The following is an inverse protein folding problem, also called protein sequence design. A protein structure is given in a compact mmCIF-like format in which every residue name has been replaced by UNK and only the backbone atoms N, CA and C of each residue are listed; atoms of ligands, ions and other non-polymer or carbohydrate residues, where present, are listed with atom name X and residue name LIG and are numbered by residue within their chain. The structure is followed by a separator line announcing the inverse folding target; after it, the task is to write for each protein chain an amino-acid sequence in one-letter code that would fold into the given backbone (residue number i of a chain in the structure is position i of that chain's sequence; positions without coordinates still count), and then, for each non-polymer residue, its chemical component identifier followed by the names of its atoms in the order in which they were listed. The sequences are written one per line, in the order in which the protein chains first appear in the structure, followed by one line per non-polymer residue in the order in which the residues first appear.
data_IF_035193372692
#
_entry.id   IF_035193372692
#
_cell.length_a   1.000
_cell.length_b   1.000
_cell.length_c   1.000
_cell.angle_alpha   90.00
_cell.angle_beta   90.00
_cell.angle_gamma   90.00
#
_symmetry.space_group_name_H-M   'P 1'
#
loop_
_entity.id
_entity.type
_entity.pdbx_description
1 polymer ?
#
# COMPACT_ATOMS: atom_id res chain seq x y z
N UNK A 1 -15.53 -26.57 19.57
CA UNK A 1 -15.41 -27.61 20.88
C UNK A 1 -14.22 -28.13 19.56
N UNK A 2 -12.96 -28.33 19.97
CA UNK A 2 -11.71 -28.64 19.11
C UNK A 2 -11.58 -30.38 18.95
N UNK A 3 -11.84 -31.24 18.05
CA UNK A 3 -11.99 -32.83 18.51
C UNK A 3 -13.07 -33.20 19.49
N UNK A 4 -14.60 -32.99 18.83
CA UNK A 4 -15.71 -33.79 19.56
C UNK A 4 -15.63 -35.02 19.81
N UNK A 5 -14.50 -35.71 19.38
CA UNK A 5 -14.20 -37.93 19.43
C UNK A 5 -14.07 -37.96 20.52
N UNK A 6 -12.95 -36.72 21.19
CA UNK A 6 -12.49 -37.04 22.28
C UNK A 6 -13.11 -36.53 23.89
N UNK A 7 -13.76 -36.02 23.85
CA UNK A 7 -14.82 -35.68 24.89
C UNK A 7 -16.14 -36.61 25.26
N UNK A 8 -16.25 -37.55 24.03
CA UNK A 8 -17.31 -38.79 23.94
C UNK A 8 -16.54 -39.92 25.22
N UNK A 9 -17.41 -40.03 26.37
CA UNK A 9 -16.92 -41.63 27.06
C UNK A 9 -17.31 -42.78 26.35
N UNK A 10 -16.05 -43.66 26.29
CA UNK A 10 -16.05 -44.78 25.63
C UNK A 10 -17.21 -45.13 25.84
N UNK A 11 -18.13 -45.52 27.06
CA UNK A 11 -19.58 -46.60 26.95
C UNK A 11 -20.77 -45.51 26.43
N UNK A 12 -20.52 -44.54 25.63
CA UNK A 12 -21.49 -44.07 24.60
C UNK A 12 -20.83 -44.14 23.02
N UNK A 13 -19.56 -44.63 22.71
CA UNK A 13 -18.94 -44.68 21.68
C UNK A 13 -20.22 -44.97 20.46
N UNK A 14 -20.55 -46.25 20.82
CA UNK A 14 -21.65 -46.61 19.81
C UNK A 14 -22.65 -46.49 19.75
N UNK A 15 -23.40 -44.77 20.74
CA UNK A 15 -24.44 -44.78 20.74
C UNK A 15 -25.01 -43.52 19.51
N UNK A 16 -25.57 -44.04 18.54
CA UNK A 16 -25.84 -43.06 17.20
C UNK A 16 -26.56 -41.72 17.63
N UNK A 17 -28.05 -42.03 19.08
CA UNK A 17 -28.31 -40.83 18.92
C UNK A 17 -27.61 -39.57 19.89
N UNK A 18 -26.66 -40.14 20.55
CA UNK A 18 -26.21 -39.34 21.23
C UNK A 18 -25.11 -38.15 20.84
N UNK A 19 -24.06 -39.46 19.95
CA UNK A 19 -23.50 -39.01 18.59
C UNK A 19 -23.67 -37.82 18.30
N UNK A 20 -25.33 -38.13 17.12
CA UNK A 20 -25.87 -36.91 16.09
C UNK A 20 -26.66 -36.07 17.28
N UNK A 21 -26.74 -35.94 18.79
CA UNK A 21 -26.83 -34.48 19.35
C UNK A 21 -25.60 -33.55 19.38
N UNK A 22 -24.76 -34.62 20.43
CA UNK A 22 -23.69 -33.77 20.34
C UNK A 22 -22.61 -33.12 19.09
N UNK A 23 -23.13 -33.61 18.10
CA UNK A 23 -22.34 -33.01 16.91
C UNK A 23 -23.20 -31.96 16.45
N UNK A 24 -24.57 -31.98 16.45
CA UNK A 24 -25.68 -30.64 16.22
C UNK A 24 -25.61 -29.80 17.00
N UNK A 25 -24.86 -30.03 18.16
CA UNK A 25 -24.72 -29.08 18.97
C UNK A 25 -23.27 -28.28 19.19
N UNK A 26 -22.52 -28.77 18.55
CA UNK A 26 -20.70 -28.59 18.18
C UNK A 26 -21.10 -27.97 16.59
N UNK A 27 -21.71 -28.19 16.14
CA UNK A 27 -21.74 -26.99 14.72
C UNK A 27 -22.44 -26.31 14.97
N UNK A 28 -23.66 -25.80 15.83
CA UNK A 28 -24.32 -24.65 16.42
C UNK A 28 -23.53 -24.00 16.97
N UNK A 29 -22.89 -24.56 18.34
CA UNK A 29 -21.77 -23.69 18.82
C UNK A 29 -20.18 -23.63 18.27
N UNK A 30 -19.92 -23.95 17.29
CA UNK A 30 -18.61 -24.62 17.21
C UNK A 30 -17.95 -22.65 16.06
N UNK A 31 -17.53 -22.02 16.98
CA UNK A 31 -16.93 -21.07 16.64
C UNK A 31 -15.69 -20.83 15.66
N UNK A 32 -15.25 -22.12 15.69
CA UNK A 32 -14.05 -22.56 14.97
C UNK A 32 -13.21 -22.23 13.20
N UNK A 33 -14.55 -21.99 12.49
CA UNK A 33 -14.73 -21.73 11.12
C UNK A 33 -14.66 -20.48 10.97
N UNK A 34 -15.65 -19.45 12.36
CA UNK A 34 -15.59 -18.36 12.12
C UNK A 34 -14.39 -17.58 12.44
N UNK A 35 -13.74 -18.47 13.09
CA UNK A 35 -11.92 -17.96 14.04
C UNK A 35 -11.56 -17.79 12.62
N UNK A 36 -11.51 -18.78 11.73
CA UNK A 36 -10.64 -18.92 11.11
C UNK A 36 -11.28 -18.26 9.62
N UNK A 37 -12.19 -18.10 9.34
CA UNK A 37 -12.66 -17.29 8.50
C UNK A 37 -12.42 -15.55 9.06
N UNK A 38 -12.63 -15.39 10.13
CA UNK A 38 -12.44 -13.64 10.78
C UNK A 38 -11.00 -13.63 11.12
N UNK A 39 -9.86 -14.65 10.99
CA UNK A 39 -8.62 -14.38 10.77
C UNK A 39 -7.99 -14.29 9.29
N UNK A 40 -8.69 -15.10 8.58
CA UNK A 40 -8.20 -14.72 7.29
C UNK A 40 -8.87 -13.61 6.16
N UNK A 41 -9.88 -13.24 7.08
CA UNK A 41 -10.36 -12.21 5.89
C UNK A 41 -10.15 -10.73 6.82
N UNK A 42 -10.04 -10.53 7.98
CA UNK A 42 -9.30 -9.65 8.68
C UNK A 42 -7.93 -9.07 9.06
N UNK A 43 -7.19 -9.90 9.94
CA UNK A 43 -6.03 -10.02 10.60
C UNK A 43 -4.83 -10.66 9.81
N UNK A 44 -5.10 -11.83 8.94
CA UNK A 44 -4.11 -12.29 7.66
C UNK A 44 -3.69 -11.37 6.59
N UNK A 45 -2.97 -10.50 6.75
CA UNK A 45 -2.72 -9.30 5.86
C UNK A 45 -2.54 -9.86 4.35
N UNK A 46 -2.19 -11.22 3.47
CA UNK A 46 -2.76 -11.65 2.89
C UNK A 46 -3.30 -11.92 1.85
N UNK A 47 -4.00 -12.65 2.90
CA UNK A 47 -5.69 -12.98 2.55
C UNK A 47 -6.75 -11.55 2.85
N UNK A 48 -6.33 -10.94 3.42
CA UNK A 48 -7.24 -10.13 4.08
C UNK A 48 -8.40 -9.29 3.04
N UNK A 49 -9.23 -9.07 3.12
CA UNK A 49 -10.49 -8.35 2.12
C UNK A 49 -10.83 -6.95 2.69
N UNK A 50 -11.43 -6.23 1.84
CA UNK A 50 -11.45 -4.60 1.73
C UNK A 50 -11.20 -4.23 3.00
N UNK A 51 -12.11 -4.49 4.29
CA UNK A 51 -12.54 -4.35 5.45
C UNK A 51 -11.18 -4.43 6.24
N UNK A 52 -10.65 -5.70 6.05
CA UNK A 52 -9.59 -6.17 7.17
C UNK A 52 -8.19 -4.87 6.75
N UNK A 53 -8.21 -4.48 5.26
CA UNK A 53 -6.85 -4.08 4.89
C UNK A 53 -6.98 -2.67 5.47
N UNK A 54 -8.26 -2.15 5.75
CA UNK A 54 -8.50 -1.05 5.82
C UNK A 54 -8.53 -0.58 7.55
N UNK A 55 -8.80 -2.05 8.21
CA UNK A 55 -8.12 -1.56 9.65
C UNK A 55 -6.82 -1.91 9.83
N UNK A 56 -5.96 -2.32 9.30
CA UNK A 56 -4.71 -2.51 9.19
C UNK A 56 -3.93 -1.17 8.84
N UNK A 57 -4.84 -0.72 7.60
CA UNK A 57 -4.04 0.99 7.12
C UNK A 57 -4.69 1.59 8.40
N UNK A 58 -5.33 1.66 9.19
CA UNK A 58 -5.61 2.82 10.50
C UNK A 58 -4.47 2.50 11.31
N UNK A 59 -4.26 1.17 11.84
CA UNK A 59 -3.24 1.05 12.74
C UNK A 59 -2.01 1.46 11.93
N UNK A 60 -1.74 1.12 10.82
CA UNK A 60 -0.26 1.84 10.64
C UNK A 60 -0.03 3.02 10.00
N UNK A 61 -1.51 3.73 10.01
CA UNK A 61 -1.81 5.21 10.04
C UNK A 61 -1.62 5.65 8.21
N UNK A 62 -2.14 4.65 7.28
CA UNK A 62 -1.73 5.17 6.02
C UNK A 62 -3.60 5.14 5.21
N UNK A 63 -3.98 5.49 4.45
CA UNK A 63 -5.23 5.44 3.86
C UNK A 63 -5.20 4.93 2.84
N UNK A 64 -6.15 4.47 2.32
CA UNK A 64 -6.62 3.34 0.92
C UNK A 64 -6.63 4.97 -0.54
N UNK A 65 -7.49 5.80 0.02
CA UNK A 65 -7.72 7.00 -0.69
C UNK A 65 -6.42 7.58 -0.58
N UNK A 66 -5.61 8.25 -1.78
CA UNK A 66 -4.78 9.12 -1.81
C UNK A 66 -5.31 10.21 -2.44
N UNK A 67 -4.92 11.45 -2.21
CA UNK A 67 -4.69 12.76 -3.20
C UNK A 67 -3.23 12.74 -4.11
N UNK A 68 -3.32 12.99 -5.42
CA UNK A 68 -2.40 13.24 -6.13
C UNK A 68 -2.62 14.83 -7.14
N UNK A 69 -1.52 15.00 -6.97
CA UNK A 69 -1.33 16.45 -7.88
C UNK A 69 -0.52 15.69 -9.16
N UNK A 70 -1.47 15.10 -10.33
CA UNK A 70 -1.58 14.63 -11.26
C UNK A 70 -0.33 15.49 -11.98
N UNK A 71 1.15 15.13 -12.79
CA UNK A 71 1.98 15.94 -13.80
C UNK A 71 0.85 16.33 -14.72
N UNK A 72 0.05 17.21 -14.81
CA UNK A 72 -0.65 17.24 -16.20
C UNK A 72 0.46 17.85 -17.34
N UNK A 73 0.89 17.80 -18.75
CA UNK A 73 0.96 18.25 -19.59
C UNK A 73 -0.22 19.13 -20.14
N UNK A 74 0.25 20.67 -20.27
CA UNK A 74 -0.79 21.52 -20.97
C UNK A 74 -0.45 21.99 -21.91
N UNK A 75 -0.99 22.69 -22.98
CA UNK A 75 0.00 23.36 -24.32
C UNK A 75 0.37 24.87 -23.72
N UNK A 76 1.63 25.13 -24.06
CA UNK A 76 2.46 26.05 -23.92
C UNK A 76 3.24 26.64 -25.08
N UNK A 77 4.13 27.39 -24.66
CA UNK A 77 5.39 28.16 -24.88
C UNK A 77 6.82 27.75 -24.56
N UNK A 78 7.48 27.64 -25.54
CA UNK A 78 9.19 27.40 -24.83
C UNK A 78 9.45 28.69 -23.90
N UNK A 79 9.35 29.33 -23.52
CA UNK A 79 9.46 30.29 -23.41
C UNK A 79 9.04 29.88 -21.41
N UNK A 80 8.12 29.23 -21.09
CA UNK A 80 7.71 28.41 -20.10
C UNK A 80 8.26 27.30 -19.69
N UNK A 81 9.46 26.64 -20.69
CA UNK A 81 9.93 25.59 -20.17
C UNK A 81 11.01 25.79 -19.23
N UNK A 82 11.09 24.30 -18.48
CA UNK A 82 12.07 24.84 -17.01
C UNK A 82 13.61 23.89 -17.60
N UNK A 83 14.64 24.73 -16.71
CA UNK A 83 15.77 24.44 -17.25
C UNK A 83 16.15 23.76 -15.73
N UNK A 84 16.69 22.52 -15.24
CA UNK A 84 16.59 21.15 -16.75
C UNK A 84 15.37 21.30 -16.94
N UNK A 85 14.69 20.52 -18.25
CA UNK A 85 13.75 19.90 -18.42
C UNK A 85 12.90 19.31 -17.68
N UNK A 86 11.08 19.53 -17.32
CA UNK A 86 10.09 18.52 -16.36
C UNK A 86 9.68 17.99 -17.49
N UNK A 87 8.89 17.15 -16.62
CA UNK A 87 8.07 15.98 -17.16
C UNK A 87 6.31 16.80 -17.68
N UNK A 88 6.31 18.02 -16.79
CA UNK A 88 5.15 18.45 -16.78
C UNK A 88 5.41 19.90 -17.74
N UNK A 89 6.58 20.13 -18.18
CA UNK A 89 6.88 21.33 -19.23
C UNK A 89 5.84 21.08 -20.34
N UNK A 90 5.32 22.39 -21.08
CA UNK A 90 4.18 22.79 -21.69
C UNK A 90 4.80 22.07 -22.95
N UNK A 91 3.50 21.61 -23.85
CA UNK A 91 3.95 21.24 -25.31
C UNK A 91 3.25 21.88 -26.03
N UNK A 92 3.42 21.93 -27.37
CA UNK A 92 3.41 23.17 -28.23
C UNK A 92 2.27 22.81 -29.22
N UNK A 93 1.45 23.27 -30.30
CA UNK A 93 -0.07 23.10 -30.66
C UNK A 93 0.08 21.28 -30.90
N UNK A 94 -0.93 21.26 -30.92
CA UNK A 94 -1.24 19.44 -31.34
C UNK A 94 -0.64 18.59 -30.38
N UNK A 95 -0.18 18.64 -29.45
CA UNK A 95 0.66 17.58 -28.15
C UNK A 95 -0.20 18.09 -27.10
N UNK A 96 -1.17 19.07 -26.80
CA UNK A 96 -1.55 18.65 -25.59
C UNK A 96 -2.56 19.67 -25.43
N UNK A 97 -3.50 19.61 -24.60
CA UNK A 97 -4.78 20.48 -24.09
C UNK A 97 -4.04 21.55 -23.81
N UNK A 98 -5.36 22.93 -23.81
CA UNK A 98 -5.72 24.14 -23.16
C UNK A 98 -5.95 23.69 -21.84
N UNK A 99 -4.99 24.52 -20.72
CA UNK A 99 -5.51 24.54 -19.27
C UNK A 99 -6.74 25.01 -18.96
N UNK A 100 -7.67 23.98 -18.37
CA UNK A 100 -9.02 23.94 -18.48
C UNK A 100 -9.74 24.89 -16.70
N UNK A 101 -8.45 25.70 -15.97
CA UNK A 101 -8.82 25.59 -14.57
C UNK A 101 -9.22 24.71 -13.65
N UNK A 102 -9.58 23.31 -13.43
CA UNK A 102 -9.77 22.04 -12.79
C UNK A 102 -8.84 22.34 -11.88
N UNK A 103 -9.21 21.02 -10.64
CA UNK A 103 -8.46 21.35 -9.86
C UNK A 103 -7.40 20.23 -9.92
N UNK A 104 -6.40 20.32 -9.62
CA UNK A 104 -4.85 20.11 -9.73
C UNK A 104 -4.71 18.48 -9.16
N UNK A 105 -5.52 18.59 -8.54
CA UNK A 105 -5.81 17.36 -7.28
C UNK A 105 -6.72 16.24 -7.52
N UNK A 106 -6.48 15.40 -7.98
CA UNK A 106 -7.47 13.79 -8.56
C UNK A 106 -7.38 12.81 -6.89
N UNK A 107 -8.44 12.06 -6.50
CA UNK A 107 -8.08 11.42 -5.61
C UNK A 107 -8.29 9.76 -6.16
N UNK A 108 -7.14 8.93 -5.91
CA UNK A 108 -6.90 7.60 -6.39
C UNK A 108 -7.29 6.77 -5.17
N UNK A 109 -8.48 5.58 -5.50
CA UNK A 109 -8.44 4.38 -4.49
C UNK A 109 -7.65 3.28 -4.85
N UNK A 110 -6.67 2.85 -3.99
CA UNK A 110 -5.81 2.14 -4.03
C UNK A 110 -6.84 0.46 -4.01
N UNK A 111 -6.05 -0.49 -4.80
CA UNK A 111 -6.73 -2.04 -4.92
C UNK A 111 -6.32 -2.78 -3.77
N UNK A 112 -6.52 -3.58 -3.65
CA UNK A 112 -6.32 -4.59 -2.56
C UNK A 112 -4.73 -4.95 -2.34
N UNK A 113 -4.03 -4.85 -3.76
CA UNK A 113 -2.90 -5.62 -3.72
C UNK A 113 -2.10 -4.56 -3.60
N UNK A 114 -2.25 -3.43 -3.90
CA UNK A 114 -1.40 -2.28 -4.16
C UNK A 114 -1.52 -1.58 -2.60
N UNK A 115 -2.78 -2.17 -2.03
CA UNK A 115 -2.92 -1.19 -0.51
C UNK A 115 -2.24 -2.31 0.70
N UNK A 116 -1.92 -3.58 0.30
CA UNK A 116 -1.21 -4.18 0.69
C UNK A 116 -0.40 -4.38 1.06
N UNK A 117 0.66 -4.02 -0.40
CA UNK A 117 1.93 -3.76 -0.58
C UNK A 117 1.83 -2.03 0.69
N UNK A 118 1.47 -1.17 0.49
CA UNK A 118 1.84 0.51 0.99
C UNK A 118 1.50 -0.36 2.54
N UNK A 119 0.55 -0.90 3.52
CA UNK A 119 0.11 -1.49 4.80
C UNK A 119 1.57 -1.85 5.14
N UNK A 120 2.48 -2.51 4.68
CA UNK A 120 3.57 -3.15 4.56
C UNK A 120 4.86 -2.40 4.55
N UNK A 121 4.88 -1.80 3.51
CA UNK A 121 5.98 -0.26 3.52
C UNK A 121 5.57 0.45 4.56
N UNK A 122 4.58 1.00 4.82
CA UNK A 122 4.63 2.24 5.89
C UNK A 122 4.80 1.12 7.42
N UNK A 123 4.25 -0.08 7.48
CA UNK A 123 4.68 -0.77 9.58
C UNK A 123 6.10 -1.10 8.88
N UNK A 124 6.76 -1.35 7.74
CA UNK A 124 8.07 -1.42 7.78
C UNK A 124 9.12 0.05 7.93
N UNK A 125 8.47 0.70 7.42
CA UNK A 125 8.94 2.30 7.48
C UNK A 125 8.94 2.86 8.52
N UNK A 126 8.25 2.66 9.58
CA UNK A 126 7.63 2.58 10.96
C UNK A 126 8.40 2.49 12.08
N UNK A 127 9.41 0.86 11.57
CA UNK A 127 10.49 0.38 12.55
C UNK A 127 11.66 0.55 12.11
N UNK A 128 11.72 1.17 10.70
CA UNK A 128 13.61 1.86 10.30
C UNK A 128 14.52 2.25 10.61
N UNK A 129 15.39 2.13 10.45
CA UNK A 129 16.67 3.07 11.27
C UNK A 129 17.09 3.97 9.76
N UNK A 130 15.99 3.96 8.40
CA UNK A 130 15.94 5.33 7.96
C UNK A 130 17.57 4.83 7.17
N UNK A 131 18.42 3.92 7.46
CA UNK A 131 19.64 3.52 6.37
C UNK A 131 19.23 3.42 5.14
N UNK A 132 20.06 3.85 3.83
CA UNK A 132 20.02 3.89 2.77
C UNK A 132 19.81 2.09 2.28
N UNK A 133 20.90 1.40 2.49
CA UNK A 133 20.72 -0.07 2.35
C UNK A 133 18.59 -0.34 2.72
N UNK A 134 18.60 0.09 3.49
CA UNK A 134 17.49 -0.43 4.05
C UNK A 134 16.41 0.55 3.76
N UNK A 135 16.24 1.86 3.01
CA UNK A 135 15.56 2.61 2.29
C UNK A 135 15.41 1.90 0.66
N UNK A 136 16.65 1.57 0.18
CA UNK A 136 16.67 0.97 -0.72
C UNK A 136 15.32 -0.39 -0.96
N UNK A 137 15.91 -1.43 -0.01
CA UNK A 137 15.10 -2.39 0.13
C UNK A 137 13.66 -2.24 0.25
N UNK A 138 13.05 -1.11 0.89
CA UNK A 138 11.55 -0.40 1.28
C UNK A 138 11.14 0.25 -0.38
N UNK A 139 11.82 0.59 -0.75
CA UNK A 139 11.95 1.08 -2.42
C UNK A 139 11.96 -0.23 -3.25
N UNK A 140 12.65 -1.01 -3.25
CA UNK A 140 12.20 -2.59 -4.37
C UNK A 140 11.32 -3.08 -3.92
N UNK A 141 10.84 -3.19 -2.44
CA UNK A 141 9.57 -3.74 -2.22
C UNK A 141 8.13 -3.03 -2.79
N UNK A 142 8.59 -2.07 -2.97
CA UNK A 142 7.19 -1.14 -3.61
C UNK A 142 7.16 -1.21 -4.74
N UNK A 143 8.36 -0.73 -5.57
CA UNK A 143 8.54 -0.06 -6.81
C UNK A 143 9.46 -1.08 -7.34
N UNK A 144 9.97 -2.23 -7.12
CA UNK A 144 11.05 -2.86 -7.78
C UNK A 144 10.40 -3.95 -8.89
N UNK A 145 9.26 -3.57 -9.08
CA UNK A 145 8.87 -4.17 -10.72
C UNK A 145 8.59 -3.47 -12.17
N UNK A 146 8.60 -1.56 -11.70
CA UNK A 146 7.94 -0.99 -11.95
C UNK A 146 9.68 -0.27 -12.85
N UNK A 147 10.85 -0.14 -12.52
CA UNK A 147 11.89 0.11 -12.81
C UNK A 147 12.71 0.16 -11.17
N UNK A 148 13.97 0.93 -12.24
CA UNK A 148 14.92 1.13 -11.24
C UNK A 148 14.65 2.44 -10.04
N UNK A 149 14.59 2.01 -8.79
CA UNK A 149 14.52 3.61 -7.89
C UNK A 149 15.62 2.95 -6.88
N UNK A 150 15.97 4.25 -6.10
CA UNK A 150 17.30 4.68 -5.04
C UNK A 150 17.30 5.31 -4.32
N UNK A 151 17.72 5.53 -3.83
CA UNK A 151 18.07 6.70 -2.60
C UNK A 151 19.08 7.04 -2.85
N UNK A 152 19.24 8.42 -2.81
CA UNK A 152 20.65 9.31 -3.52
C UNK A 152 20.74 10.22 -2.35
N UNK A 153 22.08 10.27 -1.32
CA UNK A 153 22.71 11.29 -0.30
C UNK A 153 22.90 12.48 -0.98
N UNK A 154 22.24 13.71 -0.68
CA UNK A 154 22.61 14.78 -1.89
C UNK A 154 24.24 15.69 -0.98
N UNK A 155 23.59 14.80 0.10
CA UNK A 155 24.41 15.96 1.44
C UNK A 155 23.65 17.72 1.87
N UNK A 156 24.14 17.98 2.73
CA UNK A 156 23.81 18.64 3.51
C UNK A 156 22.49 18.89 4.01
N UNK A 157 21.93 17.52 4.72
CA UNK A 157 20.89 17.27 5.15
C UNK A 157 19.42 16.98 4.27
N UNK A 158 20.35 16.81 2.88
CA UNK A 158 19.19 16.19 1.73
C UNK A 158 19.47 15.53 1.26
N UNK A 159 17.99 14.00 0.85
CA UNK A 159 18.33 13.53 0.63
C UNK A 159 16.84 13.04 -0.72
N UNK A 160 17.55 12.20 -1.77
CA UNK A 160 16.70 12.15 -2.86
C UNK A 160 16.19 10.75 -3.10
N UNK A 161 14.55 10.48 -3.19
CA UNK A 161 14.21 9.34 -3.72
C UNK A 161 14.41 9.46 -4.86
N UNK A 162 15.11 8.73 -5.73
CA UNK A 162 15.68 8.15 -7.62
C UNK A 162 14.46 7.64 -8.21
N UNK A 163 13.80 7.56 -9.16
CA UNK A 163 13.06 7.09 -9.56
C UNK A 163 13.57 6.77 -11.44
N UNK A 164 14.61 5.62 -11.94
CA UNK A 164 14.52 6.05 -13.44
C UNK A 164 13.04 5.72 -14.53
N UNK A 165 12.12 5.78 -13.94
CA UNK A 165 11.28 5.63 -14.67
C UNK A 165 9.29 6.35 -14.50
N UNK A 166 8.92 5.95 -15.64
CA UNK A 166 7.23 6.73 -15.12
C UNK A 166 6.77 6.36 -14.44
N UNK A 167 6.40 6.74 -12.99
CA UNK A 167 5.17 6.59 -12.43
C UNK A 167 3.88 6.97 -12.74
N UNK A 168 3.19 5.52 -12.29
CA UNK A 168 1.75 5.57 -12.81
C UNK A 168 1.09 6.41 -11.74
N UNK A 169 -0.30 6.83 -12.01
CA UNK A 169 -1.20 7.83 -11.02
C UNK A 169 -0.95 7.19 -9.53
N UNK A 170 -1.33 5.88 -9.50
CA UNK A 170 -1.43 5.36 -8.11
C UNK A 170 0.13 5.56 -7.41
N UNK A 171 1.40 5.11 -8.40
CA UNK A 171 2.54 5.29 -7.37
C UNK A 171 2.97 6.66 -7.16
N UNK A 172 2.66 7.85 -8.05
CA UNK A 172 2.89 9.07 -7.70
C UNK A 172 2.31 10.00 -6.43
N UNK A 173 0.51 9.06 -6.65
CA UNK A 173 -0.29 9.71 -5.18
C UNK A 173 0.35 8.84 -3.73
N UNK A 174 1.15 7.35 -4.03
CA UNK A 174 1.77 7.07 -2.81
C UNK A 174 3.23 7.68 -2.20
N UNK A 175 3.86 8.50 -3.74
CA UNK A 175 5.33 9.10 -3.18
C UNK A 175 5.06 10.16 -2.43
N UNK A 176 3.88 10.87 -3.33
CA UNK A 176 3.90 12.20 -2.58
C UNK A 176 2.78 12.17 -1.20
N UNK A 177 1.67 11.52 -1.08
CA UNK A 177 0.79 11.73 -0.27
C UNK A 177 0.34 10.49 0.83
N UNK A 178 1.10 9.54 0.39
CA UNK A 178 1.09 7.95 1.53
C UNK A 178 1.48 8.23 2.86
N UNK A 179 2.61 8.82 2.89
CA UNK A 179 3.32 8.76 4.44
C UNK A 179 4.30 7.75 4.45
N UNK A 180 4.17 6.94 3.39
CA UNK A 180 5.15 5.56 4.08
C UNK A 180 6.77 5.65 3.63
N UNK A 181 6.82 6.16 2.80
CA UNK A 181 8.24 6.48 2.51
C UNK A 181 9.10 7.78 3.54
N UNK A 182 9.87 6.51 4.86
CA UNK A 182 10.46 7.43 5.59
C UNK A 182 11.65 7.98 5.75
N UNK A 183 12.13 8.96 6.56
CA UNK A 183 13.51 9.95 6.18
C UNK A 183 13.99 9.84 7.42
N UNK A 184 14.94 10.35 7.46
CA UNK A 184 16.04 10.59 9.33
C UNK A 184 15.50 11.85 9.15
N UNK A 185 15.50 11.94 10.82
CA UNK A 185 14.49 13.25 11.01
C UNK A 185 16.13 14.54 10.98
N UNK A 186 15.48 15.37 10.43
CA UNK A 186 15.84 16.54 9.74
C UNK A 186 16.17 17.13 8.62
N UNK A 187 16.02 15.61 7.69
CA UNK A 187 16.59 15.62 6.82
C UNK A 187 15.23 16.21 6.02
N UNK A 188 15.51 17.15 4.68
CA UNK A 188 14.78 16.85 3.88
C UNK A 188 14.62 16.29 2.63
N UNK A 189 13.66 16.10 2.20
CA UNK A 189 13.21 14.82 1.28
C UNK A 189 12.54 15.38 -0.28
N UNK A 190 13.43 15.01 -1.28
CA UNK A 190 13.43 15.22 -2.80
C UNK A 190 12.46 14.23 -3.31
N UNK A 191 11.60 14.09 -4.22
CA UNK A 191 11.48 13.48 -4.98
C UNK A 191 12.19 13.74 -6.27
N UNK A 192 12.61 12.93 -7.19
CA UNK A 192 13.26 13.05 -8.51
C UNK A 192 13.06 11.80 -9.50
N UNK A 193 11.90 11.94 -10.39
CA UNK A 193 12.18 11.65 -11.84
C UNK A 193 12.37 11.88 -13.23
N UNK A 194 13.67 11.12 -13.38
CA UNK A 194 14.63 11.15 -14.28
C UNK A 194 13.63 9.87 -15.56
N UNK A 195 13.00 10.44 -16.31
CA UNK A 195 12.98 10.02 -17.48
C UNK A 195 12.92 10.83 -18.72
#
# INVERSE_FOLDING_TARGET
MINVADTILTQYADSPKLKSLIYSLNEAVGIEGFLDDFYDVIWNIETADTYGLDVWGKIVVVGRQLTVTENKIYFGFNEASSDPALVDDPQPFNHAPFYSGELLTSTVTLTNDVYRKLIMMKAAANISDCTIPNLNKLLMFMFGTSGKCYVRNDGEMVMSYVFEFPLSTAELAIVQSSGALPAPIGVTVNIVQQV
#
